data_IF_531544421041
#
_entry.id   IF_531544421041
#
_cell.length_a   1.000
_cell.length_b   1.000
_cell.length_c   1.000
_cell.angle_alpha   90.00
_cell.angle_beta   90.00
_cell.angle_gamma   90.00
#
_symmetry.space_group_name_H-M   'P 1'
#
loop_
_entity.id
_entity.type
_entity.pdbx_description
1 polymer ?
#
# COMPACT_ATOMS: atom_id res chain seq x y z
N UNK A 1 -34.95 -9.86 -13.38
CA UNK A 1 -35.11 -10.77 -12.10
C UNK A 1 -34.79 -9.31 -10.90
N UNK A 2 -35.78 -8.83 -10.29
CA UNK A 2 -35.52 -7.75 -9.45
C UNK A 2 -35.01 -8.58 -8.11
N UNK A 3 -34.12 -9.03 -7.45
CA UNK A 3 -34.21 -9.70 -6.38
C UNK A 3 -34.32 -8.70 -5.13
N UNK A 4 -35.09 -9.26 -4.43
CA UNK A 4 -34.69 -8.60 -3.09
C UNK A 4 -33.73 -8.19 -2.33
N UNK A 5 -33.26 -6.86 -1.94
CA UNK A 5 -32.02 -6.77 -1.08
C UNK A 5 -31.64 -7.96 0.22
N UNK A 6 -32.43 -8.81 0.68
CA UNK A 6 -32.37 -10.14 1.36
C UNK A 6 -31.50 -11.30 0.59
N UNK A 7 -32.76 -10.94 -0.48
CA UNK A 7 -31.86 -12.68 -1.53
C UNK A 7 -30.66 -12.38 -2.18
N UNK A 8 -30.33 -11.41 -2.40
CA UNK A 8 -29.46 -10.39 -2.88
C UNK A 8 -28.20 -10.70 -1.59
N UNK A 9 -28.29 -10.76 -0.97
CA UNK A 9 -27.51 -10.55 0.25
C UNK A 9 -26.86 -12.21 0.51
N UNK A 10 -27.70 -13.07 0.69
CA UNK A 10 -27.51 -14.70 0.62
C UNK A 10 -27.55 -15.42 -0.20
N UNK A 11 -27.16 -14.77 -1.59
CA UNK A 11 -26.76 -14.59 -2.56
C UNK A 11 -25.16 -14.72 -3.16
N UNK A 12 -25.20 -13.31 -2.17
CA UNK A 12 -23.76 -13.07 -2.42
C UNK A 12 -22.97 -13.79 -1.14
N UNK A 13 -23.34 -14.07 -0.14
CA UNK A 13 -23.00 -14.91 0.97
C UNK A 13 -22.61 -16.32 0.64
N UNK A 14 -23.47 -17.01 -0.58
CA UNK A 14 -22.85 -18.29 -0.90
C UNK A 14 -21.98 -18.79 -1.56
N UNK A 15 -22.03 -17.22 -2.61
CA UNK A 15 -20.38 -17.20 -3.46
C UNK A 15 -19.46 -16.85 -2.87
N UNK A 16 -19.75 -15.64 -2.11
CA UNK A 16 -17.99 -15.29 -1.84
C UNK A 16 -17.01 -16.49 -0.83
N UNK A 17 -16.30 -16.16 -1.96
CA UNK A 17 -15.44 -17.13 -0.95
C UNK A 17 -14.72 -16.15 0.61
N UNK A 18 -14.67 -17.75 1.22
CA UNK A 18 -14.43 -17.10 2.94
C UNK A 18 -12.72 -16.57 2.60
N UNK A 19 -12.20 -15.38 2.70
CA UNK A 19 -10.62 -15.69 3.17
C UNK A 19 -10.26 -15.64 4.37
N UNK A 20 -9.02 -16.27 3.85
CA UNK A 20 -8.41 -17.22 5.06
C UNK A 20 -7.86 -16.00 5.62
N UNK A 21 -8.51 -14.89 6.41
CA UNK A 21 -8.24 -13.62 7.48
C UNK A 21 -6.74 -14.18 8.32
N UNK A 22 -6.68 -14.87 8.91
CA UNK A 22 -5.44 -15.46 9.31
C UNK A 22 -4.20 -15.14 8.81
N UNK A 23 -4.33 -15.40 7.58
CA UNK A 23 -3.38 -15.60 6.38
C UNK A 23 -3.10 -14.86 5.83
N UNK A 24 -4.01 -13.75 5.64
CA UNK A 24 -3.78 -12.52 5.03
C UNK A 24 -3.38 -11.11 5.58
N UNK A 25 -3.81 -11.56 7.64
CA UNK A 25 -3.25 -11.01 8.62
C UNK A 25 -1.49 -10.89 8.89
N UNK A 26 -1.24 -12.49 8.65
CA UNK A 26 -0.13 -12.69 9.11
C UNK A 26 1.09 -11.88 7.68
N UNK A 27 0.17 -11.88 6.63
CA UNK A 27 1.34 -11.93 5.39
C UNK A 27 1.41 -9.98 5.44
N UNK A 28 -0.11 -9.58 5.97
CA UNK A 28 0.09 -7.73 5.63
C UNK A 28 0.87 -7.56 7.42
N UNK A 29 0.81 -8.26 8.16
CA UNK A 29 2.19 -7.87 9.61
C UNK A 29 2.90 -7.79 8.88
N UNK A 30 3.77 -9.16 8.24
CA UNK A 30 5.29 -9.10 7.73
C UNK A 30 5.70 -8.38 6.51
N UNK A 31 4.87 -7.80 5.73
CA UNK A 31 5.28 -6.95 4.67
C UNK A 31 5.22 -5.63 5.58
N UNK A 32 3.85 -5.45 5.94
CA UNK A 32 4.06 -3.79 6.48
C UNK A 32 5.51 -3.41 7.43
N UNK A 33 5.46 -4.71 8.42
CA UNK A 33 6.73 -4.50 9.33
C UNK A 33 8.50 -4.63 8.52
N UNK A 34 8.21 -5.26 7.05
CA UNK A 34 9.12 -5.37 6.63
C UNK A 34 9.64 -3.87 5.87
N UNK A 35 8.54 -3.60 5.24
CA UNK A 35 8.52 -1.80 4.99
C UNK A 35 8.97 -0.84 6.00
N UNK A 36 8.63 -0.58 7.23
CA UNK A 36 8.71 -0.29 8.50
C UNK A 36 10.29 -0.35 8.67
N UNK A 37 11.12 -1.84 8.87
CA UNK A 37 12.00 -2.07 8.80
C UNK A 37 13.24 -1.05 7.69
N UNK A 38 12.51 -1.33 6.86
CA UNK A 38 13.31 -0.72 5.33
C UNK A 38 13.41 0.74 5.67
N UNK A 39 12.09 1.54 6.28
CA UNK A 39 12.00 3.20 6.46
C UNK A 39 13.28 2.98 7.15
N UNK A 40 12.88 2.97 8.74
CA UNK A 40 14.42 2.50 9.58
C UNK A 40 15.40 2.49 9.25
N UNK A 41 16.09 1.43 8.17
CA UNK A 41 17.51 1.30 7.88
C UNK A 41 18.07 2.98 6.80
N UNK A 42 16.81 3.17 6.03
CA UNK A 42 17.06 4.57 5.28
C UNK A 42 17.32 5.72 6.52
N UNK A 43 15.97 5.67 7.30
CA UNK A 43 16.38 6.61 8.84
C UNK A 43 18.02 6.52 9.43
N UNK A 44 18.40 5.47 10.04
CA UNK A 44 19.27 5.35 10.37
C UNK A 44 20.88 5.56 9.31
N UNK A 45 20.76 5.65 7.87
CA UNK A 45 21.59 6.35 6.64
C UNK A 45 21.76 7.52 7.15
N UNK A 46 20.21 7.79 6.70
CA UNK A 46 20.51 9.62 6.99
C UNK A 46 21.27 9.88 8.00
N UNK A 47 21.01 9.38 9.48
CA UNK A 47 21.35 10.28 10.18
C UNK A 47 23.61 9.62 10.33
N UNK A 48 23.39 8.56 9.57
CA UNK A 48 24.64 8.29 9.76
C UNK A 48 25.41 9.19 9.17
N UNK A 49 25.31 9.98 8.14
CA UNK A 49 25.94 10.27 7.02
C UNK A 49 25.55 12.46 7.87
N UNK A 50 25.01 12.54 9.08
CA UNK A 50 25.23 13.62 10.14
C UNK A 50 23.92 14.64 9.95
N UNK A 51 22.71 13.59 9.49
CA UNK A 51 21.22 14.79 9.53
C UNK A 51 21.09 14.58 10.61
N UNK A 52 20.39 15.55 11.04
CA UNK A 52 19.63 15.72 12.51
C UNK A 52 18.28 14.63 12.54
N UNK A 53 17.98 14.62 13.75
CA UNK A 53 16.21 13.51 14.18
C UNK A 53 15.44 13.87 12.67
N UNK A 54 14.88 15.45 12.91
CA UNK A 54 13.79 15.70 12.39
C UNK A 54 14.20 16.03 10.68
N UNK A 55 15.73 16.24 10.01
CA UNK A 55 15.81 15.87 9.19
C UNK A 55 15.87 14.82 7.95
N UNK A 56 16.94 14.12 9.42
CA UNK A 56 16.64 12.65 8.68
C UNK A 56 15.30 11.60 8.62
N UNK A 57 14.29 12.38 9.36
CA UNK A 57 12.99 11.62 9.61
C UNK A 57 11.86 11.90 8.22
N UNK A 58 12.20 13.74 7.93
CA UNK A 58 11.88 14.02 6.55
C UNK A 58 12.14 13.21 5.22
N UNK A 59 13.37 13.71 5.36
CA UNK A 59 14.19 12.97 4.15
C UNK A 59 13.85 11.25 3.86
N UNK A 60 13.71 10.69 4.93
CA UNK A 60 13.48 9.12 5.22
C UNK A 60 11.45 9.07 4.63
N UNK A 61 11.00 10.33 4.91
CA UNK A 61 9.38 10.23 4.26
C UNK A 61 9.12 10.31 3.01
N UNK A 62 9.96 11.50 2.50
CA UNK A 62 10.18 12.05 1.28
C UNK A 62 10.68 10.83 0.26
N UNK A 63 11.59 10.03 0.83
CA UNK A 63 12.54 9.06 0.46
C UNK A 63 11.33 7.88 -0.40
N UNK A 64 10.75 7.22 0.59
CA UNK A 64 9.84 6.12 0.71
C UNK A 64 8.52 6.81 -0.27
N UNK A 65 8.05 7.94 0.09
CA UNK A 65 6.84 8.21 -1.35
C UNK A 65 7.54 8.23 -2.02
N UNK A 66 8.58 9.00 -2.13
CA UNK A 66 9.01 9.13 -3.92
C UNK A 66 9.51 7.67 -4.62
N UNK A 67 9.65 6.84 -3.99
CA UNK A 67 10.08 5.34 -4.30
C UNK A 67 8.60 4.32 -4.50
N UNK A 68 7.11 4.63 -3.47
CA UNK A 68 6.33 4.22 -3.95
C UNK A 68 5.90 4.90 -5.52
N UNK A 69 5.54 6.13 -5.36
CA UNK A 69 5.18 7.41 -6.34
C UNK A 69 5.93 6.48 -8.22
N UNK A 70 7.26 6.51 -8.36
CA UNK A 70 8.05 5.49 -9.05
C UNK A 70 7.62 4.33 -9.68
N UNK A 71 7.68 3.47 -8.32
CA UNK A 71 7.20 1.90 -8.62
C UNK A 71 5.91 2.27 -8.68
N UNK A 72 4.97 3.12 -8.58
CA UNK A 72 3.39 3.21 -9.06
C UNK A 72 3.84 3.35 -10.54
N UNK A 73 4.09 4.40 -10.89
CA UNK A 73 4.37 4.96 -12.29
C UNK A 73 4.92 3.99 -13.56
N UNK A 74 5.94 3.04 -12.50
CA UNK A 74 6.78 2.13 -13.44
C UNK A 74 5.59 0.64 -13.61
N UNK A 75 4.40 0.81 -12.88
CA UNK A 75 3.06 -0.42 -12.85
C UNK A 75 4.29 -1.61 -12.29
N UNK A 76 5.18 -1.22 -11.59
CA UNK A 76 5.65 -2.67 -10.34
C UNK A 76 4.81 -2.50 -9.38
N UNK A 77 4.43 -1.15 -8.42
CA UNK A 77 3.69 -0.96 -7.20
C UNK A 77 2.70 -2.39 -6.84
N UNK A 78 1.88 -2.22 -8.28
CA UNK A 78 0.38 -2.84 -8.65
C UNK A 78 0.91 -4.21 -8.31
N UNK A 79 1.77 -4.86 -9.21
CA UNK A 79 2.15 -6.36 -8.75
C UNK A 79 2.45 -6.11 -7.66
N UNK A 80 3.42 -5.63 -6.61
CA UNK A 80 3.68 -5.93 -5.45
C UNK A 80 2.39 -5.69 -4.54
N UNK A 81 1.54 -4.56 -4.56
CA UNK A 81 0.67 -4.58 -3.49
C UNK A 81 -0.52 -5.87 -3.93
N UNK A 82 -0.76 -6.37 -5.23
CA UNK A 82 -1.48 -7.70 -5.14
C UNK A 82 -0.87 -8.59 -4.53
N UNK A 83 0.45 -8.87 -4.27
CA UNK A 83 0.87 -10.40 -3.35
C UNK A 83 0.79 -9.63 -2.14
N UNK A 84 1.24 -8.76 -1.84
CA UNK A 84 1.41 -8.30 -0.41
C UNK A 84 0.45 -7.77 0.09
N UNK A 85 -0.87 -7.41 -0.66
CA UNK A 85 -2.51 -7.40 0.61
C UNK A 85 -2.21 -5.81 0.93
N UNK A 86 -3.05 -6.06 2.09
CA UNK A 86 -3.10 -4.94 3.42
C UNK A 86 -2.57 -4.21 3.50
N UNK A 87 -1.05 -4.70 3.51
CA UNK A 87 0.22 -4.51 4.16
C UNK A 87 1.29 -3.42 3.16
N UNK A 88 0.78 -3.40 2.41
CA UNK A 88 1.81 -2.48 1.78
C UNK A 88 0.67 -1.12 1.52
N UNK A 89 -0.52 -1.10 1.65
CA UNK A 89 -1.54 -0.46 2.08
C UNK A 89 -1.82 0.60 3.18
N UNK A 90 -1.24 0.32 4.21
CA UNK A 90 -1.34 0.61 5.57
C UNK A 90 0.04 1.83 5.81
N UNK A 91 1.15 1.36 4.85
CA UNK A 91 2.44 2.14 5.53
C UNK A 91 1.88 3.38 4.34
N UNK A 92 3.26 4.14 4.54
CA UNK A 92 3.33 5.97 3.99
C UNK A 92 3.22 5.58 2.54
N UNK A 93 3.80 4.26 2.21
CA UNK A 93 3.51 4.16 0.42
C UNK A 93 2.69 3.85 0.39
N UNK A 94 1.42 3.20 0.77
CA UNK A 94 0.25 3.07 0.30
C UNK A 94 -0.70 4.45 0.03
N UNK A 95 -0.40 5.44 0.77
CA UNK A 95 -0.65 6.56 0.65
C UNK A 95 0.01 7.29 -0.78
N UNK A 96 0.98 7.58 -0.89
CA UNK A 96 1.37 8.08 -2.23
C UNK A 96 1.30 7.20 -3.37
N UNK A 97 1.45 5.78 -3.30
CA UNK A 97 0.03 4.95 -4.56
C UNK A 97 -1.53 5.47 -4.50
N UNK A 98 -1.97 5.76 -3.88
CA UNK A 98 -3.61 6.12 -3.76
C UNK A 98 -3.54 7.74 -4.28
N UNK A 99 -2.41 8.43 -4.49
CA UNK A 99 -2.28 9.53 -5.40
C UNK A 99 -1.80 9.95 -6.04
N UNK A 100 -0.75 8.79 -6.79
CA UNK A 100 -0.19 8.91 -7.85
C UNK A 100 -1.24 7.65 -8.99
N UNK A 101 -1.41 6.87 -8.42
CA UNK A 101 -2.09 6.00 -9.57
C UNK A 101 -3.65 6.83 -10.06
N UNK A 102 -4.64 7.83 -9.29
CA UNK A 102 -5.22 8.23 -10.33
C UNK A 102 -4.73 9.43 -10.88
N UNK A 103 -3.78 9.64 -10.27
CA UNK A 103 -2.73 11.07 -11.36
C UNK A 103 -2.75 10.52 -12.85
N UNK A 104 -2.03 9.42 -12.69
CA UNK A 104 -1.45 8.51 -14.16
C UNK A 104 -3.02 8.13 -14.90
N UNK A 105 -4.24 7.61 -13.91
CA UNK A 105 -5.26 7.30 -15.07
C UNK A 105 -6.17 8.33 -15.41
N UNK A 106 -5.72 9.61 -14.66
CA UNK A 106 -6.46 10.75 -15.45
C UNK A 106 -6.68 10.73 -16.70
N UNK A 107 -8.04 10.78 -17.61
CA UNK A 107 -7.75 11.29 -18.75
C UNK A 107 -8.84 12.41 -18.49
N UNK A 108 -8.61 13.23 -19.10
CA UNK A 108 -9.34 14.98 -19.42
C UNK A 108 -10.35 13.85 -20.02
N UNK A 109 -11.88 14.08 -20.11
CA UNK A 109 -12.93 14.12 -20.31
C UNK A 109 -13.23 14.78 -21.55
N UNK A 110 -12.61 14.64 -22.66
CA UNK A 110 -13.76 15.60 -23.86
C UNK A 110 -15.24 15.64 -24.26
#
# INVERSE_FOLDING_TARGET
MDMSPQEYQAYIKERAPKSPIWKDTALAFLIGGAICVLGQLILDGYRSLGLDKADAGTATSVTLIFLAALTTGLNLYNSLARFAGAGTLVPITGFANSVVSPAIDFKAED
#
